data_IF_822933947845
#
_entry.id   IF_822933947845
#
_cell.length_a   1.000
_cell.length_b   1.000
_cell.length_c   1.000
_cell.angle_alpha   90.00
_cell.angle_beta   90.00
_cell.angle_gamma   90.00
#
_symmetry.space_group_name_H-M   'P 1'
#
loop_
_entity.id
_entity.type
_entity.pdbx_description
1 polymer ?
#
# COMPACT_ATOMS: atom_id res chain seq x y z
N UNK A 1 -59.57 133.08 -17.79
CA UNK A 1 -59.16 131.52 -18.01
C UNK A 1 -60.26 130.78 -18.02
N UNK A 2 -60.65 130.71 -19.49
CA UNK A 2 -62.00 128.86 -19.94
C UNK A 2 -63.00 129.12 -18.72
N UNK A 3 -64.01 129.54 -19.26
CA UNK A 3 -64.97 128.42 -20.35
C UNK A 3 -65.65 127.54 -19.15
N UNK A 4 -66.80 128.05 -19.35
CA UNK A 4 -68.32 127.69 -19.43
C UNK A 4 -68.78 126.41 -19.96
N UNK A 5 -69.91 125.28 -19.56
CA UNK A 5 -71.02 126.02 -19.57
C UNK A 5 -71.61 124.82 -18.40
N UNK A 6 -72.69 125.49 -18.23
CA UNK A 6 -74.51 124.51 -18.60
C UNK A 6 -74.74 123.02 -18.58
N UNK A 7 -75.89 122.27 -17.64
CA UNK A 7 -76.82 122.89 -16.99
C UNK A 7 -77.71 121.69 -16.61
N UNK A 8 -78.36 122.21 -15.04
CA UNK A 8 -79.76 121.46 -14.90
C UNK A 8 -80.07 120.19 -14.72
N UNK A 9 -80.69 120.28 -13.70
CA UNK A 9 -81.25 119.01 -13.02
C UNK A 9 -81.87 118.07 -13.78
N UNK A 10 -82.18 117.21 -12.66
CA UNK A 10 -83.02 115.95 -13.14
C UNK A 10 -82.96 114.59 -11.38
N UNK A 11 -83.48 114.50 -10.92
CA UNK A 11 -83.69 113.29 -9.78
C UNK A 11 -84.32 111.98 -10.40
N UNK A 12 -83.94 111.33 -10.33
CA UNK A 12 -82.97 109.80 -9.32
C UNK A 12 -83.21 108.40 -10.46
N UNK A 13 -82.43 107.29 -10.17
CA UNK A 13 -83.19 106.47 -9.83
C UNK A 13 -82.19 105.31 -8.75
N UNK A 14 -82.77 104.19 -7.72
CA UNK A 14 -82.15 103.20 -6.81
C UNK A 14 -81.96 102.02 -7.17
N UNK A 15 -81.93 101.70 -8.60
CA UNK A 15 -81.53 100.48 -9.51
C UNK A 15 -80.49 100.04 -9.09
N UNK A 16 -79.02 100.54 -8.82
CA UNK A 16 -77.98 99.77 -9.43
C UNK A 16 -77.31 99.34 -8.02
N UNK A 17 -77.62 99.14 -6.73
CA UNK A 17 -77.58 98.81 -5.69
C UNK A 17 -77.73 97.11 -5.56
N UNK A 18 -78.75 97.05 -6.17
CA UNK A 18 -79.90 95.77 -6.04
C UNK A 18 -79.30 94.74 -7.41
N UNK A 19 -78.72 95.58 -8.16
CA UNK A 19 -78.34 94.60 -9.49
C UNK A 19 -76.92 94.41 -9.77
N UNK A 20 -75.85 95.13 -8.37
CA UNK A 20 -74.59 94.52 -8.01
C UNK A 20 -74.75 94.09 -7.06
N UNK A 21 -75.64 93.66 -6.04
CA UNK A 21 -75.97 92.61 -5.05
C UNK A 21 -76.19 91.41 -5.61
N UNK A 22 -77.22 90.82 -6.57
CA UNK A 22 -77.62 90.13 -7.79
C UNK A 22 -75.99 89.86 -8.60
N UNK A 23 -75.72 90.40 -9.03
CA UNK A 23 -74.72 89.85 -9.51
C UNK A 23 -73.44 89.50 -8.67
N UNK A 24 -73.13 89.78 -7.86
CA UNK A 24 -72.37 89.38 -6.59
C UNK A 24 -72.81 87.67 -6.35
N UNK A 25 -74.23 87.26 -6.22
CA UNK A 25 -74.74 86.22 -5.57
C UNK A 25 -74.48 85.49 -6.75
N UNK A 26 -75.20 85.90 -8.21
CA UNK A 26 -74.55 84.99 -9.19
C UNK A 26 -73.15 84.57 -10.05
N UNK A 27 -72.45 85.38 -9.52
CA UNK A 27 -71.08 85.27 -9.63
C UNK A 27 -70.46 84.13 -9.06
N UNK A 28 -71.02 83.96 -7.79
CA UNK A 28 -70.50 82.57 -6.72
C UNK A 28 -71.88 81.40 -7.28
N UNK A 29 -70.85 80.94 -8.22
CA UNK A 29 -71.22 79.45 -8.89
C UNK A 29 -71.38 78.69 -7.41
N UNK A 30 -72.33 78.21 -6.58
CA UNK A 30 -72.24 77.36 -5.93
C UNK A 30 -72.87 76.26 -6.46
N UNK A 31 -73.26 76.03 -7.54
CA UNK A 31 -73.69 74.84 -7.97
C UNK A 31 -72.72 74.23 -9.19
N UNK A 32 -71.28 75.02 -9.32
CA UNK A 32 -70.28 74.51 -10.55
C UNK A 32 -69.28 73.59 -9.73
N UNK A 33 -69.13 73.86 -8.21
CA UNK A 33 -68.13 73.50 -7.45
C UNK A 33 -68.73 72.61 -6.86
N UNK A 34 -67.94 71.06 -7.78
CA UNK A 34 -68.38 69.41 -6.83
C UNK A 34 -67.84 69.61 -5.74
N UNK A 35 -67.27 69.58 -5.20
CA UNK A 35 -66.21 69.73 -3.58
C UNK A 35 -67.17 70.37 -2.69
N UNK A 36 -67.78 71.52 -3.25
CA UNK A 36 -68.64 72.35 -2.48
C UNK A 36 -69.78 71.41 -2.02
N UNK A 37 -70.45 70.84 -3.70
CA UNK A 37 -71.96 70.07 -3.65
C UNK A 37 -71.43 69.15 -2.82
N UNK A 38 -70.51 68.34 -2.60
CA UNK A 38 -70.60 67.06 -1.63
C UNK A 38 -69.89 67.20 -0.23
N UNK A 39 -69.18 68.74 0.01
CA UNK A 39 -69.15 69.19 1.47
C UNK A 39 -70.40 69.59 1.51
N UNK A 40 -71.13 69.96 1.00
CA UNK A 40 -72.33 70.48 1.54
C UNK A 40 -73.79 69.33 1.58
N UNK A 41 -73.62 68.07 0.94
CA UNK A 41 -74.46 67.10 0.63
C UNK A 41 -73.85 66.35 2.07
N UNK A 42 -72.53 65.63 2.35
CA UNK A 42 -71.90 65.63 3.55
C UNK A 42 -72.42 66.87 5.12
N UNK A 43 -72.33 67.65 4.86
CA UNK A 43 -72.92 68.58 5.72
C UNK A 43 -74.58 68.42 6.12
N UNK A 44 -75.59 68.27 4.80
CA UNK A 44 -76.90 68.24 5.14
C UNK A 44 -77.36 66.95 5.85
N UNK A 45 -75.88 65.93 6.07
CA UNK A 45 -76.68 64.55 6.17
C UNK A 45 -76.52 64.76 7.78
N UNK A 46 -75.98 65.68 8.22
CA UNK A 46 -75.93 66.17 10.14
C UNK A 46 -76.43 66.99 10.47
N UNK A 47 -76.63 68.06 9.85
CA UNK A 47 -76.98 69.28 10.21
C UNK A 47 -78.61 70.21 9.60
N UNK A 48 -79.11 69.17 10.42
CA UNK A 48 -80.69 68.81 10.03
C UNK A 48 -81.64 70.09 10.82
N UNK A 49 -80.74 70.96 11.47
CA UNK A 49 -81.61 72.54 11.98
C UNK A 49 -80.74 73.64 12.24
N UNK A 50 -81.36 74.53 11.71
CA UNK A 50 -80.32 75.93 11.66
C UNK A 50 -80.76 77.03 12.75
N UNK A 51 -80.61 76.56 13.84
CA UNK A 51 -80.53 76.96 14.87
C UNK A 51 -79.17 77.64 15.46
N UNK A 52 -79.00 79.34 15.88
CA UNK A 52 -78.10 79.88 16.43
C UNK A 52 -76.85 79.41 17.02
N UNK A 53 -77.66 78.17 18.12
CA UNK A 53 -76.53 76.74 18.74
C UNK A 53 -75.72 76.34 17.96
N UNK A 54 -76.90 75.67 16.90
CA UNK A 54 -76.13 74.86 15.61
C UNK A 54 -74.81 75.76 14.81
N UNK A 55 -75.30 77.08 14.22
CA UNK A 55 -74.15 77.78 13.74
C UNK A 55 -72.49 78.05 14.89
N UNK A 56 -72.82 77.96 15.91
CA UNK A 56 -71.67 78.15 16.75
C UNK A 56 -70.85 76.82 17.19
N UNK A 57 -71.72 75.91 17.08
CA UNK A 57 -71.08 74.55 17.20
C UNK A 57 -70.82 73.63 15.91
N UNK A 58 -71.06 74.03 14.93
CA UNK A 58 -70.59 73.27 13.25
C UNK A 58 -69.93 73.27 13.36
N UNK A 59 -68.37 73.88 13.56
CA UNK A 59 -67.29 73.94 13.31
C UNK A 59 -66.53 72.98 14.70
N UNK A 60 -67.48 73.31 15.94
CA UNK A 60 -67.03 71.90 16.93
C UNK A 60 -67.18 70.57 16.30
N UNK A 61 -68.39 70.44 15.82
CA UNK A 61 -68.96 69.06 15.34
C UNK A 61 -68.10 68.27 14.28
N UNK A 62 -67.71 69.31 13.02
CA UNK A 62 -66.88 69.35 11.92
C UNK A 62 -65.09 69.29 12.53
N UNK A 63 -64.99 69.68 13.53
CA UNK A 63 -63.53 69.42 14.02
C UNK A 63 -64.09 67.90 14.84
N UNK A 64 -64.84 67.86 15.94
CA UNK A 64 -64.78 66.12 16.31
C UNK A 64 -64.94 65.38 15.55
N UNK A 65 -65.49 65.28 13.78
CA UNK A 65 -66.66 64.21 13.48
C UNK A 65 -65.24 63.97 12.80
N UNK A 66 -64.09 64.94 11.77
CA UNK A 66 -63.02 64.82 11.30
C UNK A 66 -61.78 63.90 12.22
N UNK A 67 -62.17 64.67 13.78
CA UNK A 67 -61.03 63.98 14.58
C UNK A 67 -61.64 62.28 14.56
N UNK A 68 -62.35 62.17 14.54
CA UNK A 68 -63.21 60.51 15.30
C UNK A 68 -63.10 59.22 13.81
N UNK A 69 -62.85 60.75 12.71
CA UNK A 69 -62.49 60.01 11.35
C UNK A 69 -60.67 59.96 11.30
N UNK A 70 -60.49 60.80 11.71
CA UNK A 70 -58.81 60.41 11.79
C UNK A 70 -58.49 59.06 12.81
N UNK A 71 -58.66 58.97 14.03
CA UNK A 71 -59.20 58.31 14.48
C UNK A 71 -59.51 56.80 14.07
N UNK A 72 -60.63 56.79 13.60
CA UNK A 72 -60.64 55.32 13.05
C UNK A 72 -59.58 55.19 11.96
N UNK A 73 -59.39 56.14 11.00
CA UNK A 73 -58.26 55.91 10.57
C UNK A 73 -57.06 55.27 10.71
N UNK A 74 -56.17 55.98 12.41
CA UNK A 74 -55.59 55.53 12.51
C UNK A 74 -55.14 54.29 13.32
N UNK A 75 -56.89 53.93 13.63
CA UNK A 75 -56.87 52.26 14.45
C UNK A 75 -56.80 51.20 13.30
N UNK A 76 -57.26 51.63 12.00
CA UNK A 76 -57.12 50.94 11.11
C UNK A 76 -55.98 50.82 10.36
N UNK A 77 -55.27 51.74 10.79
CA UNK A 77 -53.25 51.82 9.93
C UNK A 77 -52.65 51.34 11.14
N UNK A 78 -52.76 51.22 12.12
CA UNK A 78 -52.34 50.24 13.36
C UNK A 78 -52.09 48.92 12.94
N UNK A 79 -53.48 48.53 12.54
CA UNK A 79 -53.86 47.39 12.47
C UNK A 79 -52.44 46.22 10.95
N UNK A 80 -52.48 46.97 10.35
CA UNK A 80 -51.96 46.75 9.03
C UNK A 80 -50.80 47.66 9.69
N UNK A 81 -50.19 48.56 10.00
CA UNK A 81 -49.13 48.52 10.62
C UNK A 81 -48.01 47.08 11.41
N UNK A 82 -49.19 47.11 12.39
CA UNK A 82 -48.84 45.42 13.44
C UNK A 82 -48.36 44.49 12.31
N UNK A 83 -49.44 44.04 11.60
CA UNK A 83 -49.22 42.91 10.69
C UNK A 83 -48.28 43.30 9.66
N UNK A 84 -47.49 44.40 9.69
CA UNK A 84 -46.16 44.59 8.31
C UNK A 84 -45.05 44.20 9.61
N UNK A 85 -45.29 45.04 10.46
CA UNK A 85 -44.24 44.54 11.59
C UNK A 85 -44.10 43.44 11.95
N UNK A 86 -45.16 42.65 12.14
CA UNK A 86 -44.89 40.99 12.50
C UNK A 86 -44.18 40.13 11.02
N UNK A 87 -44.88 40.67 9.64
CA UNK A 87 -44.14 40.31 8.79
C UNK A 87 -42.53 40.87 8.51
N UNK A 88 -42.03 41.93 8.98
CA UNK A 88 -40.87 42.23 8.84
C UNK A 88 -40.40 41.38 10.16
N UNK A 89 -40.37 41.39 11.28
CA UNK A 89 -40.06 40.01 11.81
C UNK A 89 -39.93 38.90 11.45
N UNK A 90 -41.00 38.03 10.56
CA UNK A 90 -40.50 36.97 10.18
C UNK A 90 -39.43 37.10 9.07
N UNK A 91 -39.46 38.24 8.59
CA UNK A 91 -38.60 38.36 7.58
C UNK A 91 -37.06 38.37 8.07
N UNK A 92 -36.92 39.46 9.37
CA UNK A 92 -35.31 39.18 10.01
C UNK A 92 -34.88 37.81 10.92
N UNK A 93 -36.10 36.82 10.87
CA UNK A 93 -36.04 35.58 11.55
C UNK A 93 -35.30 34.94 10.19
N UNK A 94 -36.28 34.82 9.09
CA UNK A 94 -35.54 33.79 8.25
C UNK A 94 -34.37 34.29 7.81
N UNK A 95 -34.02 35.88 7.96
CA UNK A 95 -32.69 36.27 7.89
C UNK A 95 -31.67 35.46 8.66
N UNK A 96 -31.85 35.40 10.04
CA UNK A 96 -31.24 34.90 11.08
C UNK A 96 -30.84 33.39 10.80
N UNK A 97 -31.75 32.57 10.59
CA UNK A 97 -32.16 31.30 9.85
C UNK A 97 -31.29 31.05 9.09
N UNK A 98 -31.45 31.78 7.93
CA UNK A 98 -30.76 31.35 6.39
C UNK A 98 -28.98 31.60 7.02
N UNK A 99 -28.33 32.67 7.58
CA UNK A 99 -27.29 32.98 8.15
C UNK A 99 -26.53 31.82 9.25
N UNK A 100 -27.52 31.60 10.06
CA UNK A 100 -27.25 29.95 10.32
C UNK A 100 -26.38 28.89 9.91
N UNK A 101 -27.83 28.42 9.00
CA UNK A 101 -27.66 27.63 8.25
C UNK A 101 -26.78 27.39 7.55
N UNK A 102 -26.09 28.89 6.93
CA UNK A 102 -24.87 29.12 6.00
C UNK A 102 -23.75 28.90 6.82
N UNK A 103 -23.82 29.68 7.89
CA UNK A 103 -22.39 29.13 8.97
C UNK A 103 -21.94 27.67 9.64
N UNK A 104 -23.31 27.17 9.62
CA UNK A 104 -23.31 25.47 9.65
C UNK A 104 -23.07 24.88 8.55
N UNK A 105 -23.18 25.13 7.39
CA UNK A 105 -22.66 24.60 5.93
C UNK A 105 -21.15 25.05 5.87
N UNK A 106 -20.99 26.49 6.12
CA UNK A 106 -19.41 26.73 5.74
C UNK A 106 -18.56 25.57 6.66
N UNK A 107 -19.04 25.41 7.98
CA UNK A 107 -18.23 24.83 9.05
C UNK A 107 -17.92 23.54 8.50
N UNK A 108 -19.56 22.76 8.13
CA UNK A 108 -19.39 21.23 7.79
C UNK A 108 -18.31 21.26 6.94
N UNK A 109 -18.12 21.82 5.79
CA UNK A 109 -17.13 22.05 4.52
C UNK A 109 -16.09 22.29 5.27
N UNK A 110 -15.77 22.90 6.20
CA UNK A 110 -14.20 22.41 6.51
C UNK A 110 -13.59 21.66 7.23
N UNK A 111 -14.66 20.77 7.83
CA UNK A 111 -14.53 19.82 8.73
C UNK A 111 -14.45 18.98 7.08
N UNK A 112 -15.41 18.81 6.18
CA UNK A 112 -15.40 17.80 5.49
C UNK A 112 -13.66 18.13 4.59
N UNK A 113 -13.32 19.02 4.15
CA UNK A 113 -12.21 19.27 3.48
C UNK A 113 -10.73 18.62 4.29
N UNK A 114 -10.98 18.62 5.73
CA UNK A 114 -9.94 18.31 6.88
C UNK A 114 -10.09 16.85 6.73
N UNK A 115 -11.34 16.06 6.92
CA UNK A 115 -11.24 15.21 6.93
C UNK A 115 -10.86 14.68 5.70
N UNK A 116 -11.15 14.65 4.53
CA UNK A 116 -10.54 14.38 3.22
C UNK A 116 -9.07 14.48 3.15
N UNK A 117 -8.17 15.34 3.48
CA UNK A 117 -7.07 15.60 3.53
C UNK A 117 -6.34 14.75 4.08
N UNK A 118 -7.01 14.63 5.46
CA UNK A 118 -6.28 13.18 6.57
C UNK A 118 -6.47 12.00 6.35
N UNK A 119 -7.97 11.47 5.62
CA UNK A 119 -7.88 10.19 4.49
C UNK A 119 -6.74 10.22 3.18
N UNK A 120 -6.86 11.28 2.37
CA UNK A 120 -5.68 11.01 1.69
C UNK A 120 -4.19 10.82 2.39
N UNK A 121 -4.20 11.85 3.38
CA UNK A 121 -3.07 11.85 3.93
C UNK A 121 -2.55 9.99 4.10
N UNK A 122 -3.37 9.59 4.79
CA UNK A 122 -2.94 7.83 5.46
C UNK A 122 -3.35 7.00 4.37
N UNK A 123 -3.90 7.01 3.69
CA UNK A 123 -3.79 6.49 2.19
C UNK A 123 -2.81 6.40 1.32
N UNK A 124 -2.07 7.91 1.74
CA UNK A 124 -0.69 7.58 0.59
C UNK A 124 0.20 7.22 1.97
N UNK A 125 0.35 7.24 2.83
CA UNK A 125 0.98 6.49 3.74
C UNK A 125 1.16 5.09 3.84
N UNK A 126 -0.60 4.59 3.73
CA UNK A 126 -0.51 2.81 3.34
C UNK A 126 -0.11 2.57 2.08
N UNK A 127 -0.08 3.07 1.29
CA UNK A 127 0.39 2.85 -0.24
C UNK A 127 1.87 2.79 -0.21
N UNK A 128 2.92 3.61 1.01
CA UNK A 128 4.18 3.71 1.18
C UNK A 128 4.46 2.73 1.95
N UNK A 129 3.71 1.78 2.64
CA UNK A 129 3.78 0.96 3.69
C UNK A 129 3.72 0.03 3.17
N UNK A 130 2.97 -0.21 1.73
CA UNK A 130 2.75 -1.40 1.33
C UNK A 130 3.78 -2.10 0.51
N UNK A 131 4.77 -0.32 0.29
CA UNK A 131 5.72 -1.13 -0.87
C UNK A 131 6.81 -1.37 -0.15
N UNK A 132 6.80 -0.47 1.07
CA UNK A 132 8.11 -1.27 1.66
C UNK A 132 7.74 -2.98 2.34
N UNK A 133 6.63 -3.14 2.37
CA UNK A 133 6.26 -4.36 3.13
C UNK A 133 7.06 -5.27 1.85
N UNK A 134 6.08 -5.04 0.16
CA UNK A 134 6.63 -5.87 -0.81
C UNK A 134 7.85 -6.09 -0.92
N UNK A 135 8.84 -5.04 -0.75
CA UNK A 135 10.72 -4.92 -0.85
C UNK A 135 11.09 -5.35 0.10
N UNK A 136 10.40 -5.60 1.54
CA UNK A 136 10.88 -6.02 2.42
C UNK A 136 10.47 -7.68 2.07
N UNK A 137 9.51 -8.20 1.94
CA UNK A 137 9.43 -9.64 1.91
C UNK A 137 10.05 -10.23 0.12
N UNK A 138 10.23 -9.72 -0.48
CA UNK A 138 11.34 -9.46 -1.71
C UNK A 138 12.66 -9.81 -1.21
N UNK A 139 12.97 -8.94 -0.67
CA UNK A 139 14.48 -8.67 0.49
C UNK A 139 14.73 -9.99 1.07
N UNK A 140 13.85 -10.17 2.12
CA UNK A 140 13.96 -11.57 2.84
C UNK A 140 13.78 -12.75 1.86
N UNK A 141 13.40 -12.81 0.92
CA UNK A 141 12.82 -14.25 0.23
C UNK A 141 14.30 -14.51 -1.13
N UNK A 142 15.09 -13.55 -0.66
CA UNK A 142 16.36 -13.31 -1.27
C UNK A 142 17.61 -13.81 -1.00
N UNK A 143 17.14 -12.78 0.38
CA UNK A 143 18.59 -12.93 1.53
C UNK A 143 18.65 -13.82 2.62
N UNK A 144 17.33 -14.35 2.57
CA UNK A 144 17.39 -15.31 3.91
C UNK A 144 17.07 -17.00 3.14
N UNK A 145 17.45 -17.51 4.04
CA UNK A 145 17.12 -19.36 3.95
C UNK A 145 15.51 -19.12 4.72
N UNK A 146 15.14 -19.67 3.36
CA UNK A 146 13.13 -20.21 4.33
C UNK A 146 13.68 -21.12 5.38
N UNK A 147 13.12 -21.75 6.34
CA UNK A 147 12.44 -22.90 6.87
C UNK A 147 12.81 -23.77 6.89
N UNK A 148 12.22 -24.23 5.52
CA UNK A 148 12.20 -25.72 5.13
C UNK A 148 14.11 -25.74 4.07
N UNK A 149 14.40 -24.80 3.94
CA UNK A 149 16.04 -24.76 3.30
C UNK A 149 16.56 -25.42 4.23
N UNK A 150 16.45 -24.26 5.80
CA UNK A 150 17.43 -24.60 6.50
C UNK A 150 16.75 -26.21 7.15
N UNK A 151 15.90 -26.17 7.40
CA UNK A 151 15.60 -28.09 7.47
C UNK A 151 16.38 -28.57 6.78
N UNK A 152 16.23 -29.06 5.28
CA UNK A 152 17.15 -29.59 4.76
C UNK A 152 18.63 -29.43 4.89
N UNK A 153 18.86 -28.13 4.67
CA UNK A 153 20.76 -28.67 4.70
C UNK A 153 21.18 -28.81 6.30
N UNK A 154 20.19 -28.83 7.19
CA UNK A 154 20.98 -29.24 8.59
C UNK A 154 20.37 -30.25 9.16
N UNK A 155 18.84 -31.08 8.38
CA UNK A 155 18.57 -32.20 8.86
C UNK A 155 18.12 -32.46 9.88
N UNK A 156 17.11 -33.30 10.94
CA UNK A 156 16.55 -33.56 11.80
C UNK A 156 17.18 -34.10 12.11
N UNK A 157 18.60 -35.36 11.91
CA UNK A 157 19.26 -35.68 12.80
C UNK A 157 20.73 -35.51 11.79
N UNK A 158 21.39 -35.75 12.72
CA UNK A 158 22.84 -35.78 12.11
C UNK A 158 23.42 -36.82 11.03
N UNK A 159 22.38 -38.26 11.43
CA UNK A 159 22.80 -38.72 9.85
C UNK A 159 21.71 -39.00 8.99
N UNK A 160 20.66 -38.12 8.77
CA UNK A 160 19.70 -38.17 7.74
C UNK A 160 20.17 -38.18 6.79
N UNK A 161 20.09 -38.96 5.38
CA UNK A 161 20.38 -39.28 4.39
C UNK A 161 20.27 -37.96 3.52
N UNK A 162 21.05 -37.20 2.40
CA UNK A 162 21.77 -36.31 1.99
C UNK A 162 20.58 -37.04 0.72
N UNK A 163 19.49 -35.63 0.00
CA UNK A 163 19.03 -35.74 -0.98
C UNK A 163 19.06 -34.75 -2.23
N UNK A 164 18.86 -35.11 -3.46
CA UNK A 164 18.95 -34.22 -4.50
C UNK A 164 18.69 -32.79 -4.08
N UNK A 165 17.17 -32.26 -3.08
CA UNK A 165 17.39 -31.08 -2.77
C UNK A 165 18.38 -30.69 -1.88
N UNK A 166 19.09 -31.15 -1.17
CA UNK A 166 20.06 -30.41 0.00
C UNK A 166 21.36 -30.04 -1.05
N UNK A 167 21.39 -30.70 -2.72
CA UNK A 167 22.37 -29.34 -3.13
C UNK A 167 21.67 -28.36 -4.12
N UNK A 168 20.73 -28.40 -4.08
CA UNK A 168 19.89 -27.39 -4.95
C UNK A 168 20.05 -26.10 -3.67
N UNK A 169 19.83 -26.54 -2.25
CA UNK A 169 19.45 -25.66 -1.26
C UNK A 169 20.91 -24.71 -0.98
N UNK A 170 22.09 -26.00 -1.19
CA UNK A 170 23.29 -25.73 -1.32
C UNK A 170 23.98 -24.66 -2.06
N UNK A 171 23.13 -24.84 -3.37
CA UNK A 171 23.62 -24.19 -4.74
C UNK A 171 22.24 -22.44 -4.35
N UNK A 172 21.86 -22.83 -3.54
CA UNK A 172 20.73 -21.21 -3.51
C UNK A 172 21.70 -20.57 -2.41
N UNK A 173 22.53 -21.25 -1.39
CA UNK A 173 23.37 -20.86 -0.14
C UNK A 173 24.30 -19.23 -1.24
N UNK A 174 25.03 -20.68 -2.18
CA UNK A 174 26.02 -19.81 -2.78
C UNK A 174 25.65 -18.24 -4.03
N UNK A 175 24.11 -18.53 -4.36
CA UNK A 175 23.78 -17.17 -4.56
C UNK A 175 23.51 -16.11 -4.08
N UNK A 176 22.64 -16.36 -3.10
CA UNK A 176 23.20 -15.71 -1.77
C UNK A 176 24.03 -14.73 -1.47
N UNK A 177 24.99 -16.19 -1.55
CA UNK A 177 26.07 -15.37 -1.30
C UNK A 177 27.04 -14.33 -2.18
N UNK A 178 26.85 -14.83 -3.58
CA UNK A 178 27.10 -14.49 -4.44
C UNK A 178 26.37 -12.72 -4.73
N UNK A 179 24.65 -12.57 -4.63
CA UNK A 179 23.91 -11.94 -4.49
C UNK A 179 24.44 -10.63 -3.53
N UNK A 180 25.18 -11.03 -2.65
CA UNK A 180 25.74 -10.16 -1.47
C UNK A 180 26.62 -9.17 -2.27
N UNK A 181 27.44 -9.52 -2.87
CA UNK A 181 28.06 -8.74 -3.43
C UNK A 181 27.94 -7.33 -3.87
N UNK A 182 26.22 -7.97 -4.59
CA UNK A 182 26.28 -6.62 -5.74
C UNK A 182 25.12 -5.92 -4.66
N UNK A 183 24.78 -6.11 -3.52
CA UNK A 183 24.25 -5.50 -2.22
C UNK A 183 25.67 -4.60 -1.30
N UNK A 184 26.89 -5.07 -1.71
CA UNK A 184 27.96 -4.38 -1.17
C UNK A 184 28.12 -3.22 -2.29
N UNK A 185 28.07 -3.21 -3.44
CA UNK A 185 27.89 -2.38 -4.60
C UNK A 185 27.05 -1.17 -4.22
N UNK A 186 25.68 -1.31 -3.71
CA UNK A 186 24.67 -0.72 -3.25
C UNK A 186 24.73 0.47 -2.27
N UNK A 187 26.09 0.12 -1.43
CA UNK A 187 26.38 0.76 -0.61
C UNK A 187 25.73 0.23 0.88
N UNK A 188 24.91 -0.77 1.13
CA UNK A 188 24.71 -1.66 2.21
C UNK A 188 25.46 -2.44 2.79
N UNK A 189 26.74 -2.47 2.79
CA UNK A 189 28.14 -2.82 3.49
C UNK A 189 27.50 -3.65 4.55
N UNK A 190 27.09 -2.86 5.65
CA UNK A 190 27.11 -3.71 7.06
C UNK A 190 26.21 -5.31 7.13
N UNK A 191 24.62 -5.02 6.35
CA UNK A 191 23.55 -6.03 6.51
C UNK A 191 24.25 -7.03 4.91
N UNK A 192 24.99 -6.66 4.29
CA UNK A 192 25.73 -7.45 2.99
C UNK A 192 27.05 -8.46 3.99
N UNK A 193 27.72 -7.78 4.75
CA UNK A 193 28.81 -8.30 5.72
C UNK A 193 27.97 -9.71 6.34
N UNK A 194 27.06 -9.20 6.96
CA UNK A 194 26.11 -10.09 8.15
C UNK A 194 25.58 -10.98 7.54
N UNK A 195 25.14 -11.27 6.33
CA UNK A 195 24.38 -11.89 5.50
C UNK A 195 25.38 -12.96 5.03
N UNK A 196 26.80 -12.18 4.33
CA UNK A 196 27.22 -13.36 3.84
C UNK A 196 28.34 -13.89 4.81
N UNK A 197 28.35 -13.06 6.07
CA UNK A 197 29.35 -14.71 7.16
C UNK A 197 28.20 -15.50 7.68
N UNK A 198 26.52 -15.35 7.88
CA UNK A 198 25.55 -16.13 8.18
C UNK A 198 26.10 -17.33 7.16
N UNK A 199 25.41 -16.40 5.70
CA UNK A 199 25.88 -17.58 4.73
C UNK A 199 26.98 -18.55 4.74
N UNK A 200 27.89 -18.12 4.93
CA UNK A 200 29.59 -19.04 5.15
C UNK A 200 29.37 -19.75 5.81
N UNK A 201 29.03 -19.76 6.92
CA UNK A 201 27.93 -20.30 8.17
C UNK A 201 27.27 -21.44 7.61
N UNK A 202 26.47 -21.58 7.22
CA UNK A 202 25.29 -22.40 6.61
C UNK A 202 26.39 -23.12 5.77
N UNK A 203 27.11 -22.64 4.69
CA UNK A 203 27.83 -22.86 3.86
C UNK A 203 28.87 -24.27 4.02
N UNK A 204 29.70 -24.19 4.92
CA UNK A 204 30.38 -24.39 6.51
C UNK A 204 29.89 -25.69 6.69
N UNK A 205 28.98 -25.55 7.88
CA UNK A 205 27.76 -26.81 8.13
C UNK A 205 27.55 -27.66 7.32
N UNK A 206 26.92 -26.97 5.93
CA UNK A 206 26.41 -28.22 4.97
C UNK A 206 27.60 -29.23 4.14
N UNK A 207 28.68 -28.37 3.98
CA UNK A 207 30.24 -28.76 3.92
C UNK A 207 30.51 -30.25 4.97
N UNK A 208 30.39 -29.76 5.78
CA UNK A 208 31.19 -31.10 6.42
C UNK A 208 29.92 -32.14 7.20
N UNK A 209 28.82 -31.90 6.89
CA UNK A 209 27.66 -32.43 6.72
C UNK A 209 28.00 -33.61 5.59
N UNK A 210 28.10 -33.05 4.39
CA UNK A 210 28.03 -33.51 2.97
C UNK A 210 29.85 -34.44 3.14
N UNK A 211 30.95 -34.23 3.71
CA UNK A 211 32.03 -34.58 4.10
C UNK A 211 31.58 -35.91 4.78
N UNK A 212 31.12 -35.72 5.87
CA UNK A 212 30.82 -37.01 6.64
C UNK A 212 30.10 -38.24 6.04
N UNK A 213 28.93 -37.92 5.52
CA UNK A 213 27.85 -38.61 4.31
C UNK A 213 29.05 -39.44 3.47
N UNK A 214 29.70 -38.88 2.30
CA UNK A 214 30.45 -38.95 1.11
C UNK A 214 31.63 -39.78 2.17
N UNK A 215 32.08 -39.77 3.26
CA UNK A 215 33.23 -40.38 4.17
C UNK A 215 32.25 -41.86 4.37
N UNK A 216 31.15 -41.51 5.01
CA UNK A 216 30.33 -43.38 5.52
C UNK A 216 30.21 -43.61 3.88
N UNK A 217 29.92 -43.55 3.06
CA UNK A 217 29.74 -44.01 1.98
C UNK A 217 30.98 -44.69 1.27
N UNK A 218 32.06 -44.17 1.09
CA UNK A 218 33.41 -44.70 0.65
C UNK A 218 34.24 -45.21 1.64
N UNK A 219 33.39 -45.85 2.64
CA UNK A 219 33.98 -46.30 3.78
C UNK A 219 33.05 -48.12 3.35
N UNK A 220 32.21 -47.67 3.03
CA UNK A 220 30.95 -49.20 2.98
C UNK A 220 31.14 -49.60 1.37
N UNK A 221 32.38 -49.40 1.01
CA UNK A 221 32.41 -49.81 -0.91
C UNK A 221 32.18 -50.98 -1.43
N UNK A 222 31.89 -51.89 -0.57
CA UNK A 222 32.17 -53.77 -0.72
C UNK A 222 31.14 -53.51 -2.11
N UNK A 223 29.94 -53.05 -2.04
CA UNK A 223 28.56 -52.62 -3.68
C UNK A 223 29.30 -52.64 -4.86
N UNK A 224 30.66 -52.03 -4.94
CA UNK A 224 30.89 -51.42 -6.48
C UNK A 224 30.23 -50.15 -7.09
N UNK A 225 28.88 -49.99 -6.05
CA UNK A 225 28.13 -49.01 -7.03
C UNK A 225 28.29 -47.67 -6.00
N UNK A 226 28.94 -46.62 -6.41
CA UNK A 226 28.83 -45.45 -6.44
C UNK A 226 28.15 -44.51 -6.82
N UNK A 227 27.01 -44.62 -5.72
CA UNK A 227 25.58 -43.95 -6.47
C UNK A 227 26.18 -42.49 -6.64
N UNK A 228 24.91 -41.55 -7.48
CA UNK A 228 24.97 -40.24 -8.55
C UNK A 228 25.63 -39.66 -7.40
N UNK A 229 24.66 -39.66 -6.35
CA UNK A 229 24.83 -37.96 -4.94
C UNK A 229 26.27 -38.24 -4.40
N UNK A 230 26.82 -39.43 -4.32
CA UNK A 230 28.51 -39.35 -3.52
C UNK A 230 29.43 -38.56 -5.21
N UNK A 231 28.94 -38.82 -5.76
CA UNK A 231 30.06 -38.10 -7.22
C UNK A 231 29.56 -36.09 -7.13
N UNK A 232 27.99 -36.34 -6.85
CA UNK A 232 28.01 -35.28 -6.88
C UNK A 232 28.82 -34.25 -5.86
N UNK A 233 28.60 -35.00 -4.16
CA UNK A 233 29.22 -34.91 -3.09
C UNK A 233 30.83 -34.14 -3.61
N UNK A 234 31.46 -35.67 -4.08
CA UNK A 234 32.79 -35.19 -4.48
C UNK A 234 32.75 -33.63 -5.96
N UNK A 235 32.26 -33.99 -6.69
CA UNK A 235 32.22 -32.48 -7.07
C UNK A 235 31.98 -30.77 -6.14
N UNK A 236 31.07 -31.00 -4.98
CA UNK A 236 31.13 -30.11 -4.15
C UNK A 236 32.50 -29.83 -3.33
N UNK A 237 32.88 -30.72 -2.94
CA UNK A 237 33.90 -30.78 -2.15
C UNK A 237 35.07 -30.60 -2.43
N UNK A 238 35.57 -30.35 -3.64
CA UNK A 238 36.71 -29.88 -4.26
C UNK A 238 36.92 -28.30 -4.59
N UNK A 239 35.95 -27.50 -3.96
CA UNK A 239 36.17 -26.55 -3.57
C UNK A 239 37.15 -26.29 -1.94
N UNK A 240 37.01 -27.22 -1.38
CA UNK A 240 37.67 -27.86 -0.04
C UNK A 240 38.61 -28.84 -0.54
N UNK A 241 39.60 -28.75 -0.52
CA UNK A 241 41.10 -29.67 -1.17
C UNK A 241 41.25 -30.49 0.05
N UNK A 242 41.11 -29.49 1.39
CA UNK A 242 41.77 -30.73 2.20
C UNK A 242 40.30 -31.56 2.73
N UNK A 243 39.02 -31.44 2.67
CA UNK A 243 38.05 -32.54 3.13
C UNK A 243 37.99 -33.27 1.88
N UNK A 244 38.24 -32.60 0.27
CA UNK A 244 38.19 -33.66 -0.37
C UNK A 244 39.27 -34.79 -0.47
N UNK A 245 40.96 -34.29 -0.06
CA UNK A 245 41.79 -35.31 -0.05
C UNK A 245 41.43 -36.54 0.60
N UNK A 246 41.13 -35.98 2.20
CA UNK A 246 40.58 -37.01 3.50
C UNK A 246 39.46 -37.63 2.81
N UNK A 247 38.60 -37.90 1.96
CA UNK A 247 37.59 -38.79 1.46
C UNK A 247 38.84 -39.62 0.58
N UNK A 248 39.34 -38.98 -0.56
CA UNK A 248 40.01 -39.81 -1.13
C UNK A 248 40.99 -40.95 -0.75
N UNK A 249 41.35 -40.50 0.28
CA UNK A 249 41.91 -41.15 1.49
C UNK A 249 41.42 -42.22 2.19
N UNK A 250 40.52 -41.35 2.64
CA UNK A 250 39.27 -43.09 2.97
C UNK A 250 39.21 -44.11 1.97
N UNK A 251 38.40 -43.51 0.92
CA UNK A 251 37.84 -44.24 0.07
C UNK A 251 38.86 -45.18 -0.32
N UNK A 252 40.52 -44.55 -0.61
CA UNK A 252 41.67 -45.83 -1.34
C UNK A 252 42.24 -46.89 -0.31
N UNK A 253 41.77 -46.38 1.34
CA UNK A 253 41.51 -47.34 2.06
C UNK A 253 40.97 -48.31 2.35
N UNK A 254 39.86 -47.97 2.14
CA UNK A 254 38.73 -49.21 1.63
C UNK A 254 39.34 -49.56 0.97
N UNK A 255 39.11 -49.17 -0.16
CA UNK A 255 39.66 -50.26 -1.42
C UNK A 255 40.57 -51.07 -1.18
N UNK A 256 41.62 -50.36 -1.23
CA UNK A 256 43.36 -51.16 -0.48
C UNK A 256 42.89 -52.73 0.10
N UNK A 257 41.54 -52.70 1.11
CA UNK A 257 41.20 -53.60 2.02
C UNK A 257 40.75 -54.51 1.37
N UNK A 258 39.53 -54.43 0.09
CA UNK A 258 38.50 -55.01 -1.10
C UNK A 258 39.73 -55.75 -1.85
N UNK A 259 40.60 -55.02 -2.82
CA UNK A 259 41.61 -55.91 -3.37
C UNK A 259 42.25 -56.43 -2.86
N UNK A 260 43.09 -56.61 -1.19
CA UNK A 260 44.02 -57.64 -0.49
C UNK A 260 43.23 -58.63 -0.41
N UNK A 261 41.67 -58.29 0.11
CA UNK A 261 40.76 -59.75 0.27
C UNK A 261 40.79 -59.88 -0.98
N UNK A 262 40.16 -59.70 -1.85
CA UNK A 262 39.99 -60.16 -3.27
C UNK A 262 41.28 -60.83 -3.64
N UNK A 263 42.53 -60.65 -3.34
CA UNK A 263 43.59 -61.62 -4.07
C UNK A 263 43.83 -62.38 -2.99
N UNK A 264 43.74 -62.40 -2.18
CA UNK A 264 43.91 -63.61 -1.01
C UNK A 264 42.96 -65.03 -1.29
N UNK A 265 41.64 -64.50 -1.63
CA UNK A 265 40.69 -64.98 -2.03
C UNK A 265 41.23 -66.18 -3.19
N UNK A 266 41.27 -65.24 -4.25
CA UNK A 266 42.22 -65.71 -5.64
C UNK A 266 43.32 -66.55 -5.47
N UNK A 267 44.25 -66.07 -4.16
CA UNK A 267 45.27 -67.16 -4.43
C UNK A 267 44.86 -68.68 -3.45
N UNK A 268 43.70 -68.77 -2.50
CA UNK A 268 43.38 -69.68 -1.44
C UNK A 268 42.06 -70.47 -1.56
N UNK A 269 41.26 -69.54 -2.49
CA UNK A 269 40.04 -70.59 -2.79
C UNK A 269 39.86 -70.52 -4.21
N UNK A 270 40.04 -69.58 -4.82
CA UNK A 270 39.58 -69.54 -6.49
C UNK A 270 38.49 -68.67 -6.34
N UNK A 271 38.42 -68.59 -7.77
CA UNK A 271 37.00 -68.32 -7.65
C UNK A 271 36.25 -69.54 -8.43
N UNK A 272 34.90 -69.00 -8.74
CA UNK A 272 33.70 -70.17 -9.57
C UNK A 272 34.20 -70.67 -10.64
N UNK A 273 34.80 -70.16 -11.70
CA UNK A 273 35.22 -70.36 -13.08
C UNK A 273 37.13 -70.90 -12.80
N UNK A 274 37.57 -70.14 -11.46
CA UNK A 274 38.89 -70.61 -11.52
C UNK A 274 39.83 -71.49 -10.11
N UNK A 275 40.49 -72.02 -10.09
CA UNK A 275 40.93 -72.85 -9.00
C UNK A 275 41.85 -71.78 -8.31
N UNK A 276 42.26 -72.10 -7.03
CA UNK A 276 43.04 -71.26 -6.14
C UNK A 276 44.48 -71.15 -6.84
N UNK A 277 45.13 -69.96 -7.26
CA UNK A 277 46.66 -69.93 -7.48
C UNK A 277 47.63 -70.23 -6.30
N UNK A 278 47.12 -70.80 -5.15
CA UNK A 278 47.96 -71.61 -4.98
C UNK A 278 48.47 -73.06 -5.11
N UNK A 279 47.34 -74.09 -5.42
CA UNK A 279 47.62 -75.13 -6.53
C UNK A 279 48.81 -75.54 -7.28
N UNK A 280 49.40 -73.78 -7.99
CA UNK A 280 50.46 -73.90 -9.06
C UNK A 280 51.73 -73.41 -8.26
N UNK A 281 51.94 -73.65 -6.52
CA UNK A 281 52.85 -73.15 -5.90
C UNK A 281 53.98 -74.07 -6.47
N UNK A 282 53.88 -75.64 -6.60
CA UNK A 282 55.02 -75.85 -7.59
C UNK A 282 55.73 -75.63 -8.65
N UNK A 283 55.30 -75.09 -9.03
CA UNK A 283 56.06 -74.11 -10.33
C UNK A 283 56.13 -72.57 -10.33
N UNK A 284 57.20 -72.61 -9.57
CA UNK A 284 57.36 -70.64 -9.22
C UNK A 284 57.05 -69.76 -10.04
N UNK A 285 57.87 -70.46 -11.76
CA UNK A 285 57.18 -69.32 -12.71
C UNK A 285 56.12 -68.86 -13.10
N UNK A 286 55.27 -70.18 -13.03
CA UNK A 286 53.81 -69.79 -12.97
C UNK A 286 53.10 -69.06 -11.87
N UNK A 287 52.81 -69.81 -10.87
CA UNK A 287 52.88 -68.65 -9.94
C UNK A 287 53.11 -67.42 -9.46
N UNK A 288 53.96 -67.15 -9.93
CA UNK A 288 54.61 -65.79 -9.98
C UNK A 288 53.95 -65.22 -11.27
N UNK A 289 53.76 -65.76 -12.63
CA UNK A 289 53.00 -65.23 -13.41
C UNK A 289 51.65 -65.20 -13.27
N UNK A 290 51.02 -66.08 -12.79
CA UNK A 290 49.54 -66.20 -12.33
C UNK A 290 49.07 -64.50 -11.26
N UNK A 291 50.04 -64.79 -10.33
CA UNK A 291 49.84 -63.47 -9.05
C UNK A 291 50.14 -62.14 -10.24
N UNK A 292 51.20 -61.80 -11.14
CA UNK A 292 51.23 -60.80 -12.02
C UNK A 292 50.03 -60.51 -12.72
N UNK A 293 49.85 -61.71 -13.74
CA UNK A 293 48.13 -61.69 -14.24
C UNK A 293 47.05 -61.54 -13.39
N UNK A 294 46.73 -61.48 -12.04
CA UNK A 294 45.71 -61.10 -11.40
C UNK A 294 45.72 -60.08 -10.79
N UNK A 295 46.98 -59.05 -10.42
CA UNK A 295 47.27 -57.93 -10.52
C UNK A 295 46.96 -56.54 -11.49
N UNK A 296 47.33 -57.73 -12.62
CA UNK A 296 47.31 -56.71 -13.88
C UNK A 296 45.87 -56.24 -14.00
N UNK A 297 44.95 -57.41 -14.03
CA UNK A 297 43.49 -57.49 -14.22
C UNK A 297 42.83 -56.53 -13.45
N UNK A 298 42.96 -56.55 -11.81
CA UNK A 298 42.42 -55.90 -11.11
C UNK A 298 42.67 -54.39 -11.21
N UNK A 299 43.74 -53.96 -10.82
CA UNK A 299 44.55 -52.38 -11.03
C UNK A 299 43.72 -51.60 -12.42
N UNK A 300 43.58 -51.76 -13.20
CA UNK A 300 42.44 -51.14 -14.32
C UNK A 300 41.13 -50.74 -13.86
N UNK A 301 40.43 -52.27 -12.83
CA UNK A 301 39.03 -51.65 -12.54
C UNK A 301 39.22 -50.89 -11.24
N UNK A 302 40.21 -51.17 -10.54
CA UNK A 302 40.08 -49.74 -9.45
C UNK A 302 40.30 -48.26 -10.01
N UNK A 303 41.19 -48.20 -11.03
CA UNK A 303 41.67 -47.02 -11.54
C UNK A 303 39.84 -46.56 -11.97
N UNK A 304 39.26 -47.55 -12.49
CA UNK A 304 38.04 -46.71 -13.63
C UNK A 304 36.93 -46.56 -12.36
N UNK A 305 36.89 -46.97 -11.21
CA UNK A 305 36.01 -46.94 -9.87
C UNK A 305 36.18 -45.13 -9.25
N UNK A 306 37.93 -45.41 -9.42
CA UNK A 306 38.15 -44.01 -8.54
C UNK A 306 37.84 -43.24 -9.77
N UNK A 307 37.98 -43.22 -11.35
CA UNK A 307 37.58 -41.92 -12.31
C UNK A 307 36.00 -41.74 -12.24
N UNK A 308 35.41 -43.26 -11.90
CA UNK A 308 33.79 -42.61 -11.22
C UNK A 308 33.69 -41.97 -10.46
N UNK A 309 34.17 -42.25 -9.09
CA UNK A 309 33.95 -41.47 -8.26
C UNK A 309 34.41 -39.79 -8.37
N UNK A 310 35.16 -39.37 -9.13
CA UNK A 310 35.78 -38.04 -9.57
C UNK A 310 35.17 -37.65 -11.05
N UNK A 311 34.14 -38.52 -11.17
CA UNK A 311 33.42 -37.89 -12.62
C UNK A 311 33.15 -36.63 -13.01
N UNK A 312 32.32 -36.14 -12.02
CA UNK A 312 31.80 -35.15 -12.19
C UNK A 312 33.05 -33.50 -11.64
N UNK A 313 34.23 -33.36 -11.12
CA UNK A 313 35.06 -32.61 -10.87
C UNK A 313 35.86 -31.80 -11.51
N UNK A 314 35.93 -31.02 -12.00
CA UNK A 314 36.02 -30.17 -12.98
C UNK A 314 37.74 -29.52 -12.84
N UNK A 315 38.44 -29.81 -11.48
CA UNK A 315 39.60 -29.42 -11.58
C UNK A 315 40.70 -30.77 -11.52
N UNK A 316 41.13 -30.45 -11.59
CA UNK A 316 43.15 -30.82 -12.48
C UNK A 316 43.15 -32.03 -10.61
N UNK A 317 42.72 -33.17 -10.65
CA UNK A 317 43.07 -34.39 -10.05
C UNK A 317 44.01 -35.43 -9.66
N UNK A 318 44.51 -35.15 -11.18
CA UNK A 318 45.78 -36.18 -11.44
C UNK A 318 46.16 -36.50 -10.75
N UNK A 319 47.46 -36.22 -10.07
CA UNK A 319 48.46 -36.08 -8.75
C UNK A 319 47.83 -36.77 -7.41
N UNK A 320 46.49 -36.66 -7.34
CA UNK A 320 45.35 -37.44 -6.35
C UNK A 320 44.60 -38.88 -6.40
N UNK A 321 44.95 -38.58 -7.78
CA UNK A 321 44.57 -39.82 -8.73
C UNK A 321 45.39 -41.04 -8.62
N UNK A 322 46.88 -40.55 -8.65
CA UNK A 322 47.98 -41.59 -8.96
C UNK A 322 48.17 -41.71 -7.35
N UNK A 323 48.31 -41.07 -6.09
CA UNK A 323 48.78 -41.03 -4.94
C UNK A 323 47.55 -42.05 -4.24
N UNK A 324 46.51 -42.06 -4.56
CA UNK A 324 44.93 -43.10 -4.42
C UNK A 324 45.30 -44.31 -4.84
N UNK A 325 45.68 -43.99 -6.12
CA UNK A 325 46.38 -45.92 -6.77
C UNK A 325 47.41 -46.36 -6.56
N UNK A 326 48.55 -45.66 -6.05
CA UNK A 326 49.65 -46.06 -5.37
C UNK A 326 49.33 -46.39 -3.80
N UNK A 327 48.86 -46.02 -3.42
CA UNK A 327 47.81 -46.80 -2.07
C UNK A 327 46.82 -47.85 -1.93
N UNK A 328 45.92 -47.96 -3.03
CA UNK A 328 45.42 -49.17 -3.45
C UNK A 328 45.83 -50.16 -3.79
N UNK A 329 47.76 -50.05 -4.64
CA UNK A 329 48.18 -51.06 -5.31
C UNK A 329 49.00 -51.67 -4.17
N UNK A 330 49.50 -50.60 -3.29
CA UNK A 330 50.58 -50.48 -1.91
C UNK A 330 50.22 -51.97 -1.02
N UNK A 331 48.88 -52.40 -0.71
CA UNK A 331 47.91 -53.41 -0.32
C UNK A 331 48.80 -54.97 -0.91
N UNK A 332 48.94 -54.85 -2.20
CA UNK A 332 49.33 -56.45 -3.28
C UNK A 332 50.89 -56.47 -3.24
N UNK A 333 51.38 -55.46 -3.12
CA UNK A 333 52.72 -55.09 -3.37
C UNK A 333 53.70 -55.66 -2.07
N UNK A 334 52.91 -55.46 -0.90
CA UNK A 334 53.91 -55.61 -0.01
C UNK A 334 53.54 -57.07 0.83
#
# INVERSE_FOLDING_TARGET
MSEEATAAAGLPPKEDYIQKRLNKILENRIDSDRETLDALTDLSQFYTENTLQSRRNLRSQIERRSLAINENFLAAFREVKLALDDICGDIDAVSDSVDSMKNLLSSTEAQQKELIQQANTLQEDNNKLLLQQRIATGFLSRFQLSVTEHQTLYGATRDEPITAEFFNVLDHVQLIHADCRTLLQSGYQTAALDIMEEMTLHQEAALERLYRWTQSHCRNVDANEIGMLVIQGMARLQERPVLFKYVIDEYSTARRSVVVRSFIDALTVGSSSAKPIEMLAHDPKRYIGDMFAYIHQILPVEKENLLMLVKMCDKDITEQIQLAMTTISDGVCH
#
